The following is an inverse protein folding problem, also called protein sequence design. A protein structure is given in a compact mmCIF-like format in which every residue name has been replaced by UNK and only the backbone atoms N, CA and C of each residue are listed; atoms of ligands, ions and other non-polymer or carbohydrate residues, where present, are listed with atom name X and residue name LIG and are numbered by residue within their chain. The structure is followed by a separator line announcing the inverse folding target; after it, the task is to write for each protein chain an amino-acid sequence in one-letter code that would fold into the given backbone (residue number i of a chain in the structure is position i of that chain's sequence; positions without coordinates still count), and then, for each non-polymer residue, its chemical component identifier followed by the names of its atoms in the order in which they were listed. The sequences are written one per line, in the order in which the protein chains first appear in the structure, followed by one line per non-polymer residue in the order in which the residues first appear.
data_IF_892163438239
#
_entry.id   IF_892163438239
#
_cell.length_a   1.000
_cell.length_b   1.000
_cell.length_c   1.000
_cell.angle_alpha   90.00
_cell.angle_beta   90.00
_cell.angle_gamma   90.00
#
_symmetry.space_group_name_H-M   'P 1'
#
loop_
_entity.id
_entity.type
_entity.pdbx_description
1 polymer ?
#
# COMPACT_ATOMS: atom_id res chain seq x y z
N UNK A 1 -6.13 6.64 -12.97
CA UNK A 1 -5.68 6.56 -11.94
C UNK A 1 -5.93 7.55 -10.80
N UNK A 2 -6.40 8.96 -11.85
CA UNK A 2 -7.29 10.03 -11.49
C UNK A 2 -8.34 10.01 -10.72
N UNK A 3 -9.34 9.49 -11.78
CA UNK A 3 -10.64 9.00 -12.07
C UNK A 3 -11.10 7.63 -11.14
N UNK A 4 -10.08 7.29 -10.98
CA UNK A 4 -10.09 5.69 -9.77
C UNK A 4 -10.27 6.40 -8.16
N UNK A 5 -9.19 7.47 -8.01
CA UNK A 5 -8.61 8.03 -6.98
C UNK A 5 -10.20 9.44 -6.55
N UNK A 6 -10.59 10.06 -7.49
CA UNK A 6 -11.38 10.82 -7.40
C UNK A 6 -12.89 10.00 -7.34
N UNK A 7 -12.79 8.93 -7.72
CA UNK A 7 -14.55 8.28 -7.13
C UNK A 7 -14.48 7.72 -6.10
N UNK A 8 -13.27 7.31 -5.37
CA UNK A 8 -12.91 6.94 -4.28
C UNK A 8 -13.54 7.65 -3.25
N UNK A 9 -12.73 8.62 -3.29
CA UNK A 9 -12.66 9.57 -2.29
C UNK A 9 -14.22 10.32 -2.22
N UNK A 10 -15.01 10.51 -3.56
CA UNK A 10 -16.21 11.41 -3.70
C UNK A 10 -17.80 10.16 -3.09
N UNK A 11 -17.39 8.72 -2.88
CA UNK A 11 -17.84 7.73 -2.24
C UNK A 11 -17.39 7.59 -1.45
N UNK A 12 -16.42 8.31 -0.51
CA UNK A 12 -15.93 7.77 1.00
C UNK A 12 -15.69 6.69 0.98
N UNK A 13 -14.81 6.03 -0.33
CA UNK A 13 -14.57 4.98 -0.04
C UNK A 13 -15.42 2.99 -0.25
N UNK A 14 -16.96 3.71 -0.63
CA UNK A 14 -17.82 2.36 -1.06
C UNK A 14 -17.70 1.90 -2.20
N UNK A 15 -17.23 2.78 -3.41
CA UNK A 15 -16.42 1.98 -4.44
C UNK A 15 -14.76 1.61 -4.42
N UNK A 16 -14.88 0.62 -4.90
CA UNK A 16 -13.44 0.23 -4.88
C UNK A 16 -12.85 -0.26 -3.42
N UNK A 17 -13.84 -0.30 -2.41
CA UNK A 17 -13.56 -0.99 -1.05
C UNK A 17 -13.75 -2.27 -1.16
N UNK A 18 -15.24 -2.21 -1.11
CA UNK A 18 -16.19 -3.80 -0.66
C UNK A 18 -16.45 -4.25 -2.23
N UNK A 19 -15.93 -4.42 -3.13
CA UNK A 19 -16.78 -4.69 -4.58
C UNK A 19 -16.55 -6.18 -4.52
N UNK A 20 -17.55 -7.21 -4.50
CA UNK A 20 -17.57 -8.72 -4.37
C UNK A 20 -16.35 -8.68 -5.65
N UNK A 21 -15.42 -9.72 -5.44
CA UNK A 21 -13.93 -10.57 -6.15
C UNK A 21 -13.06 -9.57 -6.23
N UNK A 22 -13.27 -8.20 -6.01
CA UNK A 22 -11.64 -7.23 -6.11
C UNK A 22 -11.17 -7.33 -4.53
N UNK A 23 -9.94 -7.30 -4.32
CA UNK A 23 -9.00 -7.17 -3.24
C UNK A 23 -9.48 -5.70 -2.62
N UNK A 24 -9.65 -5.62 -0.82
CA UNK A 24 -9.37 -4.53 -0.31
C UNK A 24 -8.64 -3.31 -0.70
N UNK A 25 -8.82 -2.33 -0.73
CA UNK A 25 -7.96 -0.78 -1.30
C UNK A 25 -7.94 0.36 -0.06
N UNK A 26 -7.00 0.73 -0.35
CA UNK A 26 -6.95 1.96 0.63
C UNK A 26 -6.62 2.86 -0.57
N UNK A 27 -6.53 4.26 -0.35
CA UNK A 27 -5.70 5.43 -0.82
C UNK A 27 -4.67 6.06 0.32
N UNK A 28 -3.10 5.86 -0.58
CA UNK A 28 -2.24 6.21 0.26
C UNK A 28 -1.62 7.67 -0.20
N UNK A 29 -1.63 8.64 0.57
CA UNK A 29 -0.96 9.93 0.52
C UNK A 29 0.19 9.75 0.73
N UNK A 30 1.23 10.27 -0.22
CA UNK A 30 2.62 10.40 -0.20
C UNK A 30 3.14 11.43 -0.68
N UNK A 31 4.91 12.02 -0.31
CA UNK A 31 5.46 12.96 -0.86
C UNK A 31 6.37 13.04 -1.62
N UNK A 32 6.45 13.89 -2.91
CA UNK A 32 7.36 13.26 -4.01
C UNK A 32 8.75 13.29 -3.29
N UNK A 33 9.42 12.25 -3.19
CA UNK A 33 10.76 12.88 -2.35
C UNK A 33 11.71 13.83 -3.01
N UNK A 34 11.92 13.90 -4.11
CA UNK A 34 12.61 15.36 -5.06
C UNK A 34 11.69 16.56 -5.04
N UNK A 35 10.34 16.18 -5.74
CA UNK A 35 9.71 17.22 -6.28
C UNK A 35 8.64 18.10 -4.84
N UNK A 36 8.71 17.08 -3.82
CA UNK A 36 8.19 17.41 -2.48
C UNK A 36 6.22 18.46 -2.93
N UNK A 37 6.01 17.70 -4.04
CA UNK A 37 4.65 17.42 -4.27
C UNK A 37 3.71 16.33 -3.34
N UNK A 38 2.43 16.61 -3.32
CA UNK A 38 1.66 15.53 -2.70
C UNK A 38 1.06 14.60 -3.69
N UNK A 39 1.02 13.74 -3.37
CA UNK A 39 0.45 12.73 -4.54
C UNK A 39 -0.60 11.60 -3.33
N UNK A 40 -1.27 11.02 -3.95
CA UNK A 40 -2.19 10.05 -3.86
C UNK A 40 -2.65 8.51 -4.88
N UNK A 41 -1.98 7.70 -4.07
CA UNK A 41 -2.20 5.75 -4.86
C UNK A 41 -3.28 4.94 -4.23
N UNK A 42 -3.93 4.34 -5.31
CA UNK A 42 -4.75 3.22 -4.57
C UNK A 42 -4.13 2.10 -4.66
N UNK A 43 -3.95 1.59 -3.25
CA UNK A 43 -3.07 -0.25 -3.42
C UNK A 43 -3.84 -0.70 -2.48
N UNK A 44 -3.69 -2.01 -2.94
CA UNK A 44 -4.42 -2.97 -2.20
C UNK A 44 -3.51 -3.09 -0.75
N UNK A 45 -4.15 -3.58 0.33
CA UNK A 45 -3.71 -3.89 1.73
C UNK A 45 -4.17 -5.07 2.29
N UNK A 46 -3.08 -5.72 3.18
CA UNK A 46 -3.59 -6.51 4.01
C UNK A 46 -3.60 -5.82 5.30
N UNK A 47 -4.64 -6.65 6.32
CA UNK A 47 -4.00 -6.26 8.31
C UNK A 47 -3.17 -7.37 8.71
N UNK A 48 -2.78 -6.44 9.81
CA UNK A 48 -1.74 -7.61 10.86
C UNK A 48 -2.29 -6.78 12.20
N UNK A 49 -3.24 -7.00 12.63
CA UNK A 49 -3.33 -6.42 13.80
C UNK A 49 -4.27 -4.79 13.69
N UNK A 50 -3.52 -4.26 14.31
CA UNK A 50 -4.01 -2.32 13.73
C UNK A 50 -2.98 -2.35 12.79
N UNK A 51 -1.96 -2.98 12.06
CA UNK A 51 -1.02 -2.11 11.49
C UNK A 51 -1.90 -2.63 10.01
N UNK A 52 -1.82 -1.74 8.55
CA UNK A 52 -1.88 -2.32 7.20
C UNK A 52 -0.27 -2.57 7.00
N UNK A 53 -0.42 -3.49 6.00
CA UNK A 53 0.64 -3.89 5.25
C UNK A 53 0.24 -3.75 3.91
N UNK A 54 1.15 -2.86 2.79
CA UNK A 54 1.06 -2.68 1.27
C UNK A 54 1.95 -3.26 0.51
N UNK A 55 2.16 -3.60 -0.21
CA UNK A 55 2.93 -4.67 -0.99
C UNK A 55 3.71 -3.21 -2.28
N UNK A 56 4.88 -3.46 -1.91
CA UNK A 56 5.93 -2.36 -3.60
C UNK A 56 6.11 -3.44 -4.55
N UNK A 57 5.26 -4.02 -5.20
CA UNK A 57 5.16 -5.08 -6.16
C UNK A 57 5.51 -4.53 -7.25
N UNK A 58 4.87 -2.94 -7.91
CA UNK A 58 4.76 -2.79 -9.35
C UNK A 58 4.88 -3.33 -10.41
N UNK A 59 3.92 -4.64 -10.02
CA UNK A 59 3.54 -6.01 -10.65
C UNK A 59 4.55 -6.82 -11.49
N UNK A 60 5.71 -6.63 -11.00
CA UNK A 60 7.13 -7.23 -10.68
C UNK A 60 8.13 -6.49 -11.34
N UNK A 61 8.00 -4.98 -11.64
CA UNK A 61 8.97 -4.75 -12.31
C UNK A 61 10.12 -4.78 -11.29
N UNK A 62 11.65 -4.69 -12.02
CA UNK A 62 13.00 -4.81 -11.70
C UNK A 62 13.11 -3.47 -10.75
N UNK A 63 12.30 -2.53 -10.69
CA UNK A 63 12.46 -0.81 -9.24
C UNK A 63 10.79 -1.06 -8.65
N UNK A 64 11.65 -0.23 -7.61
CA UNK A 64 10.63 -0.36 -6.78
C UNK A 64 9.38 0.89 -7.47
N UNK A 65 8.50 1.09 -6.87
CA UNK A 65 7.22 1.74 -7.42
C UNK A 65 7.62 3.45 -6.54
N UNK A 66 7.42 4.54 -7.30
CA UNK A 66 7.86 5.77 -7.01
C UNK A 66 7.03 5.98 -5.19
N UNK A 67 5.66 5.62 -4.80
CA UNK A 67 5.70 5.53 -3.70
C UNK A 67 6.74 5.02 -2.72
N UNK A 68 6.86 4.06 -2.65
CA UNK A 68 8.21 3.52 -1.92
C UNK A 68 9.11 4.11 -1.34
N UNK A 69 9.78 4.84 -2.61
CA UNK A 69 11.12 5.53 -2.25
C UNK A 69 10.44 7.24 -1.25
N UNK A 70 9.52 7.03 -1.79
CA UNK A 70 8.99 8.53 -0.93
C UNK A 70 8.19 8.23 0.72
N UNK A 71 7.83 7.38 1.09
CA UNK A 71 7.16 7.05 1.90
C UNK A 71 8.83 6.94 2.43
N UNK A 72 10.18 6.06 2.47
CA UNK A 72 11.38 6.34 3.11
C UNK A 72 11.56 7.45 3.08
N UNK A 73 11.86 8.56 2.80
CA UNK A 73 11.71 9.38 2.45
C UNK A 73 11.03 10.77 3.48
N UNK A 74 9.64 10.25 3.53
CA UNK A 74 8.89 10.92 4.56
C UNK A 74 7.37 9.80 5.11
N UNK A 75 8.34 9.09 6.17
CA UNK A 75 7.04 7.86 6.40
C UNK A 75 6.30 8.63 7.32
N UNK A 76 5.89 9.86 7.83
CA UNK A 76 4.95 10.03 8.24
C UNK A 76 4.03 10.67 7.05
N UNK A 77 2.69 10.06 7.08
CA UNK A 77 1.63 10.28 6.27
C UNK A 77 0.35 10.05 6.55
N UNK A 78 -0.96 9.81 6.01
CA UNK A 78 -1.89 9.38 6.00
C UNK A 78 -2.71 8.36 5.17
N UNK A 79 -3.51 7.61 5.03
CA UNK A 79 -3.95 6.74 4.54
C UNK A 79 -5.63 6.54 4.71
N UNK A 80 -6.12 6.46 3.78
CA UNK A 80 -8.01 6.48 3.59
C UNK A 80 -8.22 4.79 3.39
N UNK A 81 -9.05 4.33 4.13
CA UNK A 81 -9.87 2.89 4.40
C UNK A 81 -11.17 3.41 4.49
N UNK A 82 -11.72 3.18 3.45
CA UNK A 82 -13.85 3.02 3.65
C UNK A 82 -13.51 4.83 3.54
N UNK A 83 -14.37 5.22 4.76
CA UNK A 83 -14.16 6.61 4.72
C UNK A 83 -13.47 7.58 5.93
N UNK A 84 -12.58 6.93 6.61
CA UNK A 84 -11.61 7.03 7.16
C UNK A 84 -10.06 7.52 6.84
N UNK A 85 -10.27 8.74 7.35
CA UNK A 85 -8.63 9.05 7.49
C UNK A 85 -7.70 8.70 8.67
N UNK A 86 -6.41 7.80 8.33
CA UNK A 86 -5.86 7.41 9.30
C UNK A 86 -4.74 7.73 9.28
N UNK A 87 -3.78 8.36 10.39
CA UNK A 87 -2.55 9.06 10.31
C UNK A 87 -1.71 7.86 10.85
N UNK A 88 -0.35 7.67 9.82
CA UNK A 88 0.56 6.41 10.11
C UNK A 88 1.73 6.56 9.75
N UNK A 89 2.60 6.14 9.90
CA UNK A 89 4.09 5.71 10.21
C UNK A 89 4.10 4.33 9.04
N UNK A 90 5.42 4.78 8.38
CA UNK A 90 5.66 3.77 7.54
C UNK A 90 6.81 3.16 8.04
N UNK A 91 7.05 1.68 7.72
CA UNK A 91 8.57 1.19 7.72
C UNK A 91 8.52 0.07 7.08
N UNK A 92 9.46 -0.23 6.74
CA UNK A 92 9.64 -1.71 5.92
C UNK A 92 9.55 -2.88 7.01
N UNK A 93 9.34 -3.90 6.83
CA UNK A 93 8.89 -5.15 7.35
C UNK A 93 10.32 -5.49 7.64
N UNK A 94 10.51 -6.13 8.71
CA UNK A 94 11.64 -6.62 8.97
C UNK A 94 11.81 -8.36 8.57
N UNK A 95 13.47 -8.83 8.35
CA UNK A 95 12.88 -10.23 8.09
C UNK A 95 12.51 -11.17 8.48
N UNK A 96 12.28 -11.11 9.95
CA UNK A 96 11.67 -11.91 10.99
C UNK A 96 10.52 -11.85 10.78
N UNK A 97 9.42 -11.05 10.44
CA UNK A 97 8.30 -11.03 10.15
C UNK A 97 7.80 -10.91 8.84
N UNK A 98 8.64 -10.89 8.01
CA UNK A 98 8.65 -11.06 6.14
C UNK A 98 7.31 -12.11 5.76
N UNK A 99 7.83 -13.20 6.44
CA UNK A 99 7.46 -14.36 6.26
C UNK A 99 5.62 -14.23 6.09
N UNK A 100 5.75 -14.01 7.42
CA UNK A 100 4.21 -13.86 7.93
C UNK A 100 3.21 -12.94 7.44
N UNK A 101 4.06 -11.81 7.26
CA UNK A 101 3.10 -10.64 6.33
C UNK A 101 2.95 -11.12 4.77
N UNK A 102 3.52 -11.51 4.14
CA UNK A 102 4.10 -11.64 3.31
C UNK A 102 2.37 -12.78 2.84
N UNK A 103 2.51 -14.04 3.68
CA UNK A 103 1.65 -14.77 4.00
C UNK A 103 -0.13 -14.05 3.61
N UNK A 104 -0.15 -13.22 4.88
CA UNK A 104 -1.26 -12.08 4.26
C UNK A 104 -1.43 -11.37 3.30
N UNK A 105 -0.28 -10.82 2.74
CA UNK A 105 -0.65 -10.27 1.49
C UNK A 105 -0.79 -11.03 0.79
N UNK A 106 -0.53 -12.18 0.15
CA UNK A 106 -1.00 -13.34 -0.79
C UNK A 106 -2.45 -13.47 -0.39
N UNK A 107 -2.56 -14.38 0.77
CA UNK A 107 -4.56 -14.12 0.82
C UNK A 107 -5.05 -12.94 0.30
N UNK A 108 -4.90 -11.53 0.59
CA UNK A 108 -5.45 -10.76 -0.26
C UNK A 108 -5.42 -10.41 -1.44
N UNK A 109 -4.64 -11.05 -2.30
CA UNK A 109 -4.08 -10.76 -3.39
C UNK A 109 -3.17 -11.49 -4.28
N UNK A 110 -3.19 -12.94 -4.77
CA UNK A 110 -2.57 -14.27 -5.02
C UNK A 110 -1.69 -13.63 -6.27
N UNK A 111 -1.95 -12.52 -6.84
CA UNK A 111 -1.11 -12.06 -7.98
C UNK A 111 0.54 -11.89 -7.54
N UNK A 112 0.57 -11.14 -6.26
CA UNK A 112 1.56 -10.91 -5.58
C UNK A 112 3.22 -12.02 -5.56
N UNK A 113 2.85 -13.42 -6.01
CA UNK A 113 3.49 -14.38 -6.09
C UNK A 113 4.05 -14.60 -7.28
N UNK A 114 3.12 -14.33 -8.35
CA UNK A 114 3.37 -13.61 -9.56
C UNK A 114 4.69 -13.31 -10.09
N UNK A 115 4.01 -11.82 -9.52
CA UNK A 115 5.02 -10.60 -9.33
C UNK A 115 6.74 -10.90 -8.87
N UNK A 116 6.58 -11.60 -7.74
CA UNK A 116 8.00 -11.99 -7.34
C UNK A 116 8.81 -12.99 -8.38
N UNK A 117 8.40 -13.77 -8.90
CA UNK A 117 8.75 -14.64 -9.53
C UNK A 117 9.36 -14.27 -11.29
N UNK A 118 8.90 -12.82 -11.27
CA UNK A 118 9.34 -11.61 -12.51
C UNK A 118 10.22 -10.80 -12.03
N UNK A 119 10.24 -11.23 -11.11
CA UNK A 119 11.80 -10.10 -10.62
C UNK A 119 12.64 -10.54 -9.32
N UNK A 120 14.04 -10.60 -9.68
CA UNK A 120 14.79 -11.04 -8.63
C UNK A 120 15.36 -9.93 -7.65
N UNK A 121 14.51 -9.14 -7.70
CA UNK A 121 14.61 -7.95 -6.29
C UNK A 121 13.41 -8.70 -5.14
N UNK A 122 13.82 -8.53 -4.03
CA UNK A 122 13.13 -9.11 -3.32
C UNK A 122 12.37 -7.84 -2.58
N UNK A 123 10.47 -8.25 -3.17
CA UNK A 123 9.50 -7.48 -2.99
C UNK A 123 9.21 -6.73 -1.64
N UNK A 124 9.28 -5.14 -1.44
CA UNK A 124 9.68 -4.93 -0.02
C UNK A 124 8.13 -4.92 0.47
N UNK A 125 7.68 -5.48 1.50
CA UNK A 125 6.37 -5.01 2.28
C UNK A 125 6.57 -3.82 3.74
N UNK A 126 5.60 -2.93 3.16
CA UNK A 126 5.53 -2.07 4.00
C UNK A 126 4.47 -2.31 5.18
N UNK A 127 5.38 -1.34 6.20
CA UNK A 127 3.99 -1.87 7.78
C UNK A 127 3.51 -0.02 8.14
N UNK A 128 2.37 0.18 7.67
CA UNK A 128 1.80 1.27 8.19
C UNK A 128 1.05 0.80 9.50
N UNK A 129 2.02 1.52 10.40
CA UNK A 129 1.42 1.68 12.02
C UNK A 129 0.66 2.92 12.20
N UNK A 130 -0.69 2.63 12.79
CA UNK A 130 -1.49 4.30 12.81
C UNK A 130 -0.44 5.24 13.73
N UNK A 131 -0.49 6.33 14.07
CA UNK A 131 -0.13 7.43 14.89
C UNK A 131 -1.34 7.79 15.48
N UNK A 132 -0.98 8.01 16.91
CA UNK A 132 -1.66 9.06 17.61
C UNK A 132 -1.43 10.63 17.74
#
# INVERSE_FOLDING_TARGET
MKGHTAAYRATRGVVGHRFPGLPQMLLLDHVGAKSGRRRTSPLVYARDGHDLVIVASKGGHPRNPAWFHNLRANPDTTVQVGSKRIPVRARVATPAERDRLWEKAVEVYGGYREYQLRTEREIPLVVLAPRR
#
